data_IF_832568632709
#
_entry.id   IF_832568632709
#
_cell.length_a   1.000
_cell.length_b   1.000
_cell.length_c   1.000
_cell.angle_alpha   90.00
_cell.angle_beta   90.00
_cell.angle_gamma   90.00
#
_symmetry.space_group_name_H-M   'P 1'
#
loop_
_entity.id
_entity.type
_entity.pdbx_description
1 polymer ?
#
# COMPACT_ATOMS: atom_id res chain seq x y z
N UNK A 1 -21.73 -7.43 -24.60
CA UNK A 1 -21.61 -6.10 -24.67
C UNK A 1 -21.91 -5.58 -26.33
N UNK A 2 -21.90 -4.63 -26.61
CA UNK A 2 -21.66 -3.90 -28.00
C UNK A 2 -20.58 -3.97 -28.23
N UNK A 3 -19.12 -4.27 -29.23
CA UNK A 3 -18.00 -4.14 -29.13
C UNK A 3 -17.30 -2.85 -29.69
N UNK A 4 -18.10 -2.20 -30.48
CA UNK A 4 -17.76 -0.70 -29.85
C UNK A 4 -17.86 0.39 -28.68
N UNK A 5 -19.22 0.03 -27.96
CA UNK A 5 -18.99 0.58 -26.74
C UNK A 5 -18.08 -0.26 -25.63
N UNK A 6 -17.76 -1.72 -25.89
CA UNK A 6 -17.03 -2.11 -25.16
C UNK A 6 -15.44 -1.44 -25.30
N UNK A 7 -15.12 -1.33 -26.69
CA UNK A 7 -13.89 -0.27 -26.86
C UNK A 7 -13.69 0.95 -26.56
N UNK A 8 -14.88 2.03 -26.77
CA UNK A 8 -15.26 2.87 -26.14
C UNK A 8 -14.66 2.80 -24.49
N UNK A 9 -15.27 2.14 -23.58
CA UNK A 9 -15.11 1.66 -22.38
C UNK A 9 -13.58 1.45 -21.74
N UNK A 10 -12.97 0.65 -22.75
CA UNK A 10 -11.78 -0.19 -22.37
C UNK A 10 -10.71 1.37 -22.39
N UNK A 11 -10.51 2.14 -24.01
CA UNK A 11 -9.88 2.94 -24.28
C UNK A 11 -9.93 4.11 -23.73
N UNK A 12 -11.30 4.66 -22.46
CA UNK A 12 -11.24 5.58 -22.01
C UNK A 12 -10.57 4.94 -20.08
N UNK A 13 -10.74 3.76 -19.86
CA UNK A 13 -10.13 3.30 -18.82
C UNK A 13 -8.60 3.30 -18.82
N UNK A 14 -8.41 2.87 -19.94
CA UNK A 14 -7.15 3.08 -20.62
C UNK A 14 -6.21 4.31 -20.27
N UNK A 15 -7.02 5.54 -20.54
CA UNK A 15 -6.14 6.48 -21.15
C UNK A 15 -6.47 7.39 -19.13
N UNK A 16 -7.51 6.75 -18.75
CA UNK A 16 -7.70 7.00 -16.78
C UNK A 16 -6.17 6.82 -16.01
N UNK A 17 -5.57 5.41 -16.36
CA UNK A 17 -4.80 4.52 -16.15
C UNK A 17 -3.58 5.35 -16.33
N UNK A 18 -3.29 6.35 -17.39
CA UNK A 18 -2.03 6.61 -18.26
C UNK A 18 -2.16 7.62 -17.43
N UNK A 19 -3.45 8.98 -16.92
CA UNK A 19 -3.39 9.87 -15.97
C UNK A 19 -3.14 9.76 -14.98
N UNK A 20 -3.69 8.54 -14.23
CA UNK A 20 -3.16 7.90 -12.74
C UNK A 20 -1.68 8.16 -12.75
N UNK A 21 -0.44 7.29 -14.14
CA UNK A 21 0.45 7.00 -13.45
C UNK A 21 1.30 8.22 -14.06
N UNK A 22 0.69 8.97 -14.06
CA UNK A 22 1.61 10.82 -14.38
C UNK A 22 1.00 11.42 -13.38
N UNK A 23 0.28 11.54 -12.70
CA UNK A 23 -0.48 12.17 -11.74
C UNK A 23 0.78 11.70 -10.51
N UNK A 24 1.08 10.10 -10.59
CA UNK A 24 2.26 9.92 -9.42
C UNK A 24 3.22 9.60 -9.44
N UNK A 25 3.47 9.58 -10.88
CA UNK A 25 5.10 10.58 -11.08
C UNK A 25 5.24 11.69 -10.41
N UNK A 26 4.32 12.56 -10.93
CA UNK A 26 4.36 13.87 -10.53
C UNK A 26 4.25 14.40 -9.23
N UNK A 27 4.12 13.73 -8.07
CA UNK A 27 3.99 13.26 -6.98
C UNK A 27 2.38 13.66 -6.51
N UNK A 28 1.07 13.60 -6.99
CA UNK A 28 0.49 13.13 -6.61
C UNK A 28 0.27 11.61 -5.95
N UNK A 29 -0.20 11.55 -4.37
CA UNK A 29 -0.54 10.80 -3.93
C UNK A 29 -1.82 9.79 -4.20
N UNK A 30 -2.02 8.60 -4.67
CA UNK A 30 -3.14 7.79 -5.28
C UNK A 30 -3.72 7.95 -4.02
N UNK A 31 -5.02 7.88 -3.88
CA UNK A 31 -6.20 8.00 -2.87
C UNK A 31 -6.72 6.73 -2.47
N UNK A 32 -6.28 6.20 -1.61
CA UNK A 32 -7.23 4.58 -0.98
C UNK A 32 -8.77 4.99 -1.08
N UNK A 33 -9.84 6.20 -0.93
CA UNK A 33 -10.83 6.66 -1.12
C UNK A 33 -11.37 7.66 -2.00
N UNK A 34 -12.32 7.84 -2.12
CA UNK A 34 -12.88 8.97 -2.75
C UNK A 34 -13.42 10.17 -1.65
N UNK A 35 -13.42 9.38 -0.06
CA UNK A 35 -13.24 10.95 0.26
C UNK A 35 -11.63 11.29 1.01
N UNK A 36 -10.53 10.28 0.92
CA UNK A 36 -9.57 10.78 0.82
C UNK A 36 -8.89 11.75 -0.20
N UNK A 37 -9.66 11.35 -1.59
CA UNK A 37 -9.69 12.32 -2.80
C UNK A 37 -10.07 13.67 -2.67
N UNK A 38 -11.19 14.07 -1.93
CA UNK A 38 -12.00 14.94 -2.27
C UNK A 38 -11.10 15.87 -0.55
N UNK A 39 -10.73 15.66 0.32
CA UNK A 39 -10.09 15.87 1.42
C UNK A 39 -8.29 16.36 1.32
N UNK A 40 -8.21 15.88 0.12
CA UNK A 40 -6.62 16.11 -0.04
C UNK A 40 -6.23 17.55 -0.29
N UNK A 41 -5.25 17.77 -0.03
CA UNK A 41 -4.32 19.00 0.22
C UNK A 41 -3.79 19.67 -1.38
N UNK A 42 -4.49 18.73 -2.33
CA UNK A 42 -3.66 18.53 -3.35
C UNK A 42 -4.45 20.52 -4.40
N UNK A 43 -3.70 21.02 -4.86
CA UNK A 43 -4.01 21.92 -5.62
C UNK A 43 -5.39 22.16 -6.95
N UNK A 44 -6.29 22.74 -6.61
CA UNK A 44 -7.30 22.14 -7.41
C UNK A 44 -6.86 22.65 -9.05
N UNK A 45 -5.98 23.40 -9.63
CA UNK A 45 -5.29 23.35 -11.03
C UNK A 45 -3.89 22.88 -10.63
N UNK A 46 -3.07 22.74 -11.88
CA UNK A 46 -1.45 21.92 -11.95
C UNK A 46 -0.76 21.99 -12.55
N UNK A 47 0.00 21.65 -12.82
CA UNK A 47 1.36 20.98 -13.97
C UNK A 47 1.72 19.78 -13.37
N UNK A 48 1.66 18.49 -14.77
CA UNK A 48 2.12 17.12 -13.78
C UNK A 48 3.71 17.72 -14.82
N UNK A 49 4.26 16.24 -14.78
CA UNK A 49 5.31 16.10 -15.58
C UNK A 49 5.15 15.83 -17.10
N UNK A 50 6.18 16.75 -17.91
CA UNK A 50 5.66 16.63 -19.11
C UNK A 50 4.92 17.71 -19.33
N UNK A 51 4.82 18.65 -18.61
CA UNK A 51 3.68 20.09 -19.18
C UNK A 51 2.33 19.87 -18.97
N UNK A 52 2.16 18.13 -18.43
CA UNK A 52 0.19 17.63 -18.47
C UNK A 52 -0.45 18.66 -17.99
N UNK A 53 -1.51 19.24 -17.93
CA UNK A 53 -1.94 20.47 -17.33
C UNK A 53 -3.23 18.91 -15.71
N UNK A 54 -3.48 19.54 -14.79
CA UNK A 54 -4.85 18.88 -14.13
C UNK A 54 -5.60 19.84 -13.71
N UNK A 55 -7.22 19.25 -13.29
CA UNK A 55 -7.93 19.89 -12.77
C UNK A 55 -8.72 19.04 -11.74
N UNK A 56 -8.34 18.77 -11.02
CA UNK A 56 -9.39 18.30 -9.67
C UNK A 56 -10.40 18.98 -9.61
N UNK A 57 -11.50 18.29 -9.37
CA UNK A 57 -12.88 18.92 -9.25
C UNK A 57 -13.69 17.45 -7.99
N UNK A 58 -14.76 17.62 -7.18
CA UNK A 58 -15.71 16.64 -6.54
C UNK A 58 -14.75 15.31 -6.17
N UNK A 59 -15.44 14.80 -6.92
CA UNK A 59 -14.64 13.45 -6.37
C UNK A 59 -13.39 13.13 -7.87
N UNK A 60 -13.06 13.48 -8.50
CA UNK A 60 -11.88 13.40 -9.73
C UNK A 60 -11.47 14.07 -10.23
N UNK A 61 -10.81 14.22 -11.43
CA UNK A 61 -9.95 14.84 -12.23
C UNK A 61 -10.16 14.78 -13.60
N UNK A 62 -9.76 15.96 -14.11
CA UNK A 62 -9.65 16.34 -15.62
C UNK A 62 -8.21 16.15 -15.81
N UNK A 63 -7.71 15.68 -16.58
CA UNK A 63 -6.28 15.48 -17.45
C UNK A 63 -5.70 15.97 -18.64
N UNK A 64 -4.99 16.91 -19.36
CA UNK A 64 -5.24 17.14 -20.63
C UNK A 64 -3.38 16.31 -21.23
N UNK A 65 -4.26 14.81 -21.22
CA UNK A 65 -2.62 13.98 -21.66
C UNK A 65 -2.63 14.83 -23.63
N UNK A 66 -1.15 14.21 -23.71
CA UNK A 66 -0.97 13.95 -25.23
C UNK A 66 -1.77 13.26 -26.33
N UNK A 67 -2.63 12.33 -25.65
CA UNK A 67 -3.83 11.36 -26.80
C UNK A 67 -5.35 12.33 -26.60
N UNK A 68 -5.29 13.26 -25.82
CA UNK A 68 -6.49 14.46 -25.77
C UNK A 68 -7.07 13.91 -24.03
N UNK A 69 -8.06 15.17 -23.62
CA UNK A 69 -8.45 14.99 -21.96
C UNK A 69 -9.16 13.40 -21.88
N UNK A 70 -8.96 13.21 -20.41
CA UNK A 70 -9.77 12.34 -19.81
C UNK A 70 -10.25 13.11 -18.48
N UNK A 71 -11.62 13.26 -18.36
CA UNK A 71 -12.26 13.37 -16.87
C UNK A 71 -12.80 11.95 -16.29
N UNK A 72 -12.33 11.93 -14.93
CA UNK A 72 -13.39 10.59 -14.16
C UNK A 72 -13.08 10.80 -12.78
N UNK A 73 -13.83 10.42 -11.72
CA UNK A 73 -14.15 10.15 -10.81
C UNK A 73 -13.44 8.95 -9.89
N UNK A 74 -13.21 9.19 -8.84
CA UNK A 74 -12.66 7.94 -8.01
C UNK A 74 -14.42 7.15 -7.10
N UNK A 75 -14.61 6.18 -7.19
CA UNK A 75 -15.51 5.58 -6.61
C UNK A 75 -15.05 5.45 -5.28
N UNK A 76 -16.16 4.52 -4.56
CA UNK A 76 -15.76 4.96 -3.09
C UNK A 76 -14.79 4.30 -2.27
N UNK A 77 -14.35 3.45 -2.82
CA UNK A 77 -13.11 2.97 -1.82
C UNK A 77 -11.82 2.94 -3.46
N UNK A 78 -12.10 4.51 -3.58
CA UNK A 78 -11.12 4.56 -4.62
C UNK A 78 -10.56 3.45 -6.17
N UNK A 79 -11.76 2.91 -6.37
CA UNK A 79 -11.71 2.55 -7.52
C UNK A 79 -11.68 3.29 -8.81
N UNK A 80 -10.79 3.02 -10.12
CA UNK A 80 -10.56 3.84 -11.15
C UNK A 80 -11.54 3.29 -12.45
N UNK A 81 -11.98 1.83 -12.80
CA UNK A 81 -12.93 1.81 -13.51
C UNK A 81 -14.01 2.31 -13.77
N UNK A 82 -14.47 2.94 -13.07
CA UNK A 82 -15.90 3.57 -13.21
C UNK A 82 -16.01 4.38 -14.10
N UNK A 83 -17.11 4.95 -14.78
CA UNK A 83 -17.64 5.60 -15.69
C UNK A 83 -18.94 6.01 -16.19
N UNK A 84 -19.42 7.26 -16.60
CA UNK A 84 -21.02 7.42 -17.06
C UNK A 84 -21.02 7.80 -18.36
N UNK A 85 -21.71 7.94 -18.76
CA UNK A 85 -22.34 8.47 -19.71
C UNK A 85 -21.60 10.01 -20.50
N UNK A 86 -22.08 10.15 -19.60
CA UNK A 86 -21.07 12.33 -19.70
C UNK A 86 -19.52 12.05 -19.98
N UNK A 87 -18.79 11.42 -19.11
CA UNK A 87 -17.30 11.43 -19.44
C UNK A 87 -17.15 10.23 -20.72
N UNK A 88 -18.35 9.69 -21.19
CA UNK A 88 -17.67 8.71 -22.01
C UNK A 88 -17.67 9.41 -23.08
N UNK A 89 -19.07 10.28 -23.42
CA UNK A 89 -19.63 11.52 -24.16
C UNK A 89 -18.08 12.23 -24.58
N UNK A 90 -17.99 12.87 -23.49
CA UNK A 90 -16.65 13.54 -23.50
C UNK A 90 -15.43 13.30 -24.18
N UNK A 91 -14.97 11.93 -23.53
CA UNK A 91 -14.00 11.39 -24.11
C UNK A 91 -14.27 11.18 -25.13
N UNK A 92 -15.10 10.10 -25.69
CA UNK A 92 -15.13 10.15 -27.60
C UNK A 92 -15.31 11.01 -28.39
N UNK A 93 -15.24 12.36 -27.94
CA UNK A 93 -15.40 13.90 -28.31
C UNK A 93 -15.68 13.64 -29.92
N UNK A 94 -14.71 14.45 -30.21
CA UNK A 94 -14.82 14.46 -32.55
C UNK A 94 -14.66 13.39 -32.65
N UNK A 95 -13.60 12.30 -31.84
CA UNK A 95 -13.20 10.90 -32.56
C UNK A 95 -14.74 9.92 -32.13
N UNK A 96 -16.02 10.47 -31.46
CA UNK A 96 -16.94 9.55 -31.65
C UNK A 96 -17.49 8.84 -32.99
N UNK A 97 -17.20 9.44 -34.52
CA UNK A 97 -17.28 8.15 -35.36
C UNK A 97 -16.23 7.22 -35.70
N UNK A 98 -15.19 7.40 -35.16
CA UNK A 98 -13.98 6.11 -35.11
C UNK A 98 -14.43 5.15 -34.28
N UNK A 99 -15.04 5.45 -32.99
CA UNK A 99 -15.89 4.56 -32.43
C UNK A 99 -17.17 3.71 -32.60
N UNK A 100 -17.57 4.31 -34.44
CA UNK A 100 -18.82 3.66 -34.74
C UNK A 100 -20.05 4.20 -34.01
N UNK A 101 -20.26 5.18 -33.11
CA UNK A 101 -21.32 5.96 -33.17
C UNK A 101 -21.07 7.27 -33.78
N UNK A 102 -23.11 7.35 -34.50
CA UNK A 102 -23.16 9.01 -34.79
C UNK A 102 -23.43 9.76 -34.28
N UNK A 103 -23.96 9.51 -32.90
CA UNK A 103 -25.01 10.50 -31.83
C UNK A 103 -24.40 9.92 -30.60
N UNK A 104 -24.26 11.08 -29.86
CA UNK A 104 -24.20 10.49 -28.37
C UNK A 104 -25.13 9.79 -27.70
N UNK A 105 -27.04 9.55 -28.75
CA UNK A 105 -27.77 8.77 -27.69
C UNK A 105 -27.52 7.48 -28.50
N UNK A 106 -26.68 7.34 -29.49
CA UNK A 106 -26.40 5.61 -29.75
C UNK A 106 -25.67 5.42 -28.54
N UNK A 107 -24.48 6.07 -27.58
CA UNK A 107 -23.57 5.70 -26.61
C UNK A 107 -24.70 5.07 -25.63
N UNK A 108 -25.69 6.16 -25.34
CA UNK A 108 -26.77 5.87 -24.16
C UNK A 108 -27.95 4.91 -24.45
N UNK A 109 -28.11 4.27 -25.59
CA UNK A 109 -28.63 2.93 -26.14
C UNK A 109 -27.61 1.84 -25.85
N UNK A 110 -26.56 1.51 -25.92
CA UNK A 110 -25.47 0.77 -25.57
C UNK A 110 -25.65 0.48 -24.08
N UNK A 111 -25.54 1.78 -23.45
CA UNK A 111 -25.32 1.75 -22.06
C UNK A 111 -26.57 0.94 -21.40
N UNK A 112 -28.08 1.37 -21.64
CA UNK A 112 -28.63 0.85 -21.43
C UNK A 112 -28.91 -0.25 -21.57
N UNK A 113 -28.74 -0.92 -22.41
CA UNK A 113 -28.95 -2.19 -23.16
C UNK A 113 -27.49 -3.03 -22.23
N UNK A 114 -26.80 -2.38 -21.98
CA UNK A 114 -25.58 -3.18 -21.19
C UNK A 114 -26.15 -3.23 -19.78
N UNK A 115 -26.57 -2.77 -19.14
CA UNK A 115 -27.27 -2.69 -17.60
C UNK A 115 -28.45 -3.48 -17.83
N UNK A 116 -29.94 -3.36 -18.53
CA UNK A 116 -30.45 -4.43 -18.97
C UNK A 116 -30.35 -6.20 -19.30
N UNK A 117 -29.09 -6.46 -19.87
CA UNK A 117 -28.68 -7.22 -19.67
C UNK A 117 -27.75 -7.82 -18.48
N UNK A 118 -27.74 -6.99 -17.83
CA UNK A 118 -26.45 -7.23 -16.57
C UNK A 118 -25.14 -7.56 -17.10
N UNK A 119 -24.50 -6.66 -17.87
CA UNK A 119 -23.33 -6.60 -18.32
C UNK A 119 -22.45 -5.81 -18.05
N UNK A 120 -23.18 -4.26 -17.38
CA UNK A 120 -22.75 -3.15 -16.78
C UNK A 120 -23.67 -3.62 -14.85
N UNK A 121 -22.79 -3.01 -14.29
CA UNK A 121 -23.19 -2.83 -12.68
C UNK A 121 -23.32 -1.29 -12.43
N UNK A 122 -24.12 -0.80 -11.46
CA UNK A 122 -24.19 0.48 -10.93
C UNK A 122 -23.94 0.19 -9.38
N UNK A 123 -23.26 -0.14 -8.94
CA UNK A 123 -22.71 -0.11 -7.04
C UNK A 123 -23.11 0.67 -6.44
N UNK A 124 -22.36 1.68 -7.22
CA UNK A 124 -22.41 3.37 -6.51
C UNK A 124 -23.30 4.67 -7.23
N UNK A 125 -24.09 5.80 -6.68
CA UNK A 125 -24.35 6.56 -7.49
C UNK A 125 -23.77 6.94 -8.38
N UNK A 126 -23.84 7.19 -9.78
CA UNK A 126 -23.26 8.01 -10.81
C UNK A 126 -22.26 6.78 -11.07
N UNK A 127 -21.50 6.12 -11.30
CA UNK A 127 -20.77 4.86 -11.95
C UNK A 127 -20.94 3.89 -12.24
N UNK A 128 -21.30 3.57 -13.65
CA UNK A 128 -21.31 2.22 -14.06
C UNK A 128 -19.58 1.39 -14.58
N UNK A 129 -19.71 0.12 -13.95
CA UNK A 129 -18.67 -0.65 -14.14
C UNK A 129 -18.97 -2.19 -14.85
N UNK A 130 -17.62 -2.67 -15.52
CA UNK A 130 -18.07 -3.70 -16.20
C UNK A 130 -18.41 -5.07 -15.15
N UNK A 131 -19.67 -5.72 -15.65
CA UNK A 131 -20.44 -6.74 -14.04
C UNK A 131 -18.70 -7.76 -14.25
N UNK A 132 -19.38 -8.38 -13.06
CA UNK A 132 -17.96 -9.65 -13.25
C UNK A 132 -16.13 -9.32 -13.33
N UNK A 133 -16.30 -8.11 -13.51
CA UNK A 133 -14.75 -7.64 -13.51
C UNK A 133 -13.83 -7.02 -12.46
N UNK A 134 -12.94 -7.52 -11.98
CA UNK A 134 -12.05 -7.17 -10.64
C UNK A 134 -11.76 -5.62 -10.58
N UNK A 135 -12.70 -4.94 -9.83
CA UNK A 135 -12.20 -3.37 -9.32
C UNK A 135 -10.56 -3.05 -9.68
N UNK A 136 -10.57 -2.23 -9.96
CA UNK A 136 -9.02 -1.11 -10.31
C UNK A 136 -9.14 -0.42 -9.35
N UNK A 137 -7.98 -0.44 -8.31
CA UNK A 137 -7.88 0.85 -7.52
C UNK A 137 -6.68 1.68 -7.40
N UNK A 138 -6.75 2.42 -7.33
CA UNK A 138 -5.99 4.21 -7.70
C UNK A 138 -4.65 3.88 -7.30
N UNK A 139 -4.49 2.98 -5.56
CA UNK A 139 -3.52 2.88 -4.63
C UNK A 139 -2.67 1.70 -6.04
N UNK A 140 -3.44 1.06 -6.73
CA UNK A 140 -2.92 -0.30 -7.40
C UNK A 140 -2.13 0.32 -8.07
N UNK A 141 -2.18 1.49 -9.27
CA UNK A 141 -1.87 1.78 -10.47
C UNK A 141 -0.26 1.68 -9.96
N UNK A 142 0.24 0.56 -10.85
CA UNK A 142 1.73 0.44 -11.52
C UNK A 142 2.39 1.98 -12.20
N UNK A 143 2.98 2.69 -11.53
CA UNK A 143 3.39 3.77 -12.70
C UNK A 143 5.28 3.39 -12.29
N UNK A 144 5.70 2.27 -12.34
CA UNK A 144 6.70 2.02 -13.11
C UNK A 144 7.12 2.35 -13.91
N UNK A 145 8.80 2.35 -14.90
CA UNK A 145 8.94 1.91 -16.00
C UNK A 145 9.01 0.54 -15.78
N UNK A 146 9.26 0.00 -17.42
CA UNK A 146 9.42 -1.33 -17.54
C UNK A 146 10.59 -2.13 -17.09
N UNK A 147 12.02 -1.88 -16.51
CA UNK A 147 12.57 -2.13 -16.48
C UNK A 147 12.99 -1.88 -14.71
N UNK A 148 12.17 -1.39 -14.03
CA UNK A 148 12.68 -0.79 -12.96
C UNK A 148 11.73 -2.37 -11.34
N UNK A 149 12.60 -3.11 -11.26
CA UNK A 149 12.19 -3.80 -10.33
C UNK A 149 11.80 -3.79 -8.88
N UNK A 150 11.52 -2.52 -8.38
CA UNK A 150 11.02 -2.42 -7.23
C UNK A 150 9.86 -2.13 -7.49
N UNK A 151 9.04 -2.76 -6.26
CA UNK A 151 7.44 -2.59 -6.20
C UNK A 151 6.90 -1.37 -6.35
N UNK A 152 5.83 -0.84 -6.32
CA UNK A 152 5.00 0.97 -5.73
C UNK A 152 5.21 0.33 -4.53
N UNK A 153 5.17 1.41 -3.61
CA UNK A 153 5.39 1.34 -2.18
C UNK A 153 4.21 0.65 -1.59
N UNK A 154 2.68 0.75 -1.81
CA UNK A 154 1.56 -0.26 -1.28
C UNK A 154 1.66 -1.73 -1.56
N UNK A 155 2.45 -2.21 -2.71
CA UNK A 155 2.62 -3.37 -3.56
C UNK A 155 3.82 -4.08 -3.14
N UNK A 156 4.72 -3.63 -2.22
CA UNK A 156 5.92 -3.82 -1.82
C UNK A 156 6.01 -4.60 -0.84
N UNK A 157 6.00 -6.56 -1.11
CA UNK A 157 5.42 -7.57 0.64
C UNK A 157 6.97 -7.15 1.38
N UNK A 158 7.69 -6.52 1.79
CA UNK A 158 8.24 -6.13 2.39
C UNK A 158 8.19 -4.50 3.38
N UNK A 159 7.48 -3.95 2.75
CA UNK A 159 6.82 -2.73 3.30
C UNK A 159 5.95 -2.99 3.79
N UNK A 160 4.81 -4.18 3.58
CA UNK A 160 3.83 -4.66 3.93
C UNK A 160 4.15 -4.82 5.00
N UNK A 161 5.18 -5.82 5.06
CA UNK A 161 5.86 -6.72 5.98
C UNK A 161 6.24 -5.77 6.99
N UNK A 162 6.68 -4.71 7.38
CA UNK A 162 7.05 -3.83 7.99
C UNK A 162 6.04 -2.97 8.85
N UNK A 163 4.87 -2.72 7.84
CA UNK A 163 4.16 -1.44 8.14
C UNK A 163 2.50 -2.25 8.91
N UNK A 164 2.05 -3.49 8.50
CA UNK A 164 1.28 -4.48 9.44
C UNK A 164 2.07 -5.21 10.38
N UNK A 165 3.23 -5.51 10.08
CA UNK A 165 3.08 -6.54 11.22
C UNK A 165 4.54 -6.25 12.37
N UNK A 166 5.58 -5.53 11.60
CA UNK A 166 6.75 -5.16 12.23
C UNK A 166 6.41 -4.08 12.83
N UNK A 167 6.14 -2.66 12.86
CA UNK A 167 5.33 -1.51 13.49
C UNK A 167 4.63 -2.24 14.67
N UNK A 168 3.46 -2.90 14.14
CA UNK A 168 2.67 -3.48 15.52
C UNK A 168 3.60 -4.06 16.63
N UNK A 169 4.74 -5.22 16.22
CA UNK A 169 5.86 -5.20 16.78
C UNK A 169 6.31 -4.84 17.90
N UNK A 170 6.96 -3.60 17.52
CA UNK A 170 7.49 -2.32 18.18
C UNK A 170 7.05 -1.53 19.07
N UNK A 171 5.72 -1.12 18.41
CA UNK A 171 5.01 -0.44 19.14
C UNK A 171 4.45 -1.10 20.79
N UNK A 172 4.07 -2.55 21.21
CA UNK A 172 3.82 -3.66 22.20
C UNK A 172 5.33 -3.71 22.80
N UNK A 173 6.20 -3.63 21.96
CA UNK A 173 7.32 -3.79 22.48
C UNK A 173 7.77 -3.03 23.50
N UNK A 174 7.77 -1.14 23.12
CA UNK A 174 8.10 -0.14 23.44
C UNK A 174 6.76 -0.18 25.13
N UNK A 175 5.86 -0.29 24.79
CA UNK A 175 4.67 -0.44 25.89
C UNK A 175 5.25 -1.36 26.73
N UNK A 176 5.70 -2.55 26.64
CA UNK A 176 5.60 -3.55 27.59
C UNK A 176 6.89 -2.98 28.01
N UNK A 177 7.89 -2.19 27.54
CA UNK A 177 9.67 -1.63 28.46
C UNK A 177 8.66 -0.66 28.63
N UNK A 178 8.18 0.26 28.50
CA UNK A 178 7.38 1.37 29.43
C UNK A 178 6.88 0.97 30.89
N UNK A 179 6.22 -0.27 30.57
CA UNK A 179 5.88 -0.96 32.12
C UNK A 179 6.84 -1.58 32.88
N UNK A 180 7.51 -1.79 31.80
CA UNK A 180 8.57 -2.88 33.11
C UNK A 180 9.53 -1.98 33.68
N UNK A 181 10.02 -1.00 33.00
CA UNK A 181 10.52 0.44 33.33
C UNK A 181 9.74 0.78 34.97
N UNK A 182 8.57 0.81 34.38
CA UNK A 182 7.62 1.74 35.57
C UNK A 182 8.14 1.19 37.01
N UNK A 183 7.30 -0.64 37.06
CA UNK A 183 7.79 -1.65 37.85
C UNK A 183 8.68 -2.00 38.04
N UNK A 184 9.93 -1.60 37.49
CA UNK A 184 11.56 -1.24 38.22
C UNK A 184 12.14 -0.18 39.46
N UNK A 185 11.13 0.94 38.53
CA UNK A 185 11.59 2.32 39.73
C UNK A 185 10.10 2.17 40.89
N UNK A 186 9.39 1.20 41.16
CA UNK A 186 8.56 1.81 41.95
C UNK A 186 8.12 0.77 42.43
N UNK A 187 8.85 -0.59 42.15
CA UNK A 187 8.78 -1.67 43.07
C UNK A 187 7.25 -2.52 42.74
N UNK A 188 6.25 -1.65 42.34
CA UNK A 188 4.75 -2.24 41.70
C UNK A 188 4.46 -1.90 40.11
N UNK A 189 2.93 -2.59 40.31
CA UNK A 189 1.89 -2.27 38.98
C UNK A 189 0.56 -2.50 39.74
N UNK A 190 0.19 -1.62 39.02
CA UNK A 190 -1.71 -1.93 39.10
C UNK A 190 -1.87 -3.29 38.33
N UNK A 191 -2.90 -3.84 38.96
CA UNK A 191 -3.82 -5.38 38.07
C UNK A 191 -3.92 -5.09 37.05
N UNK A 192 -4.27 -3.70 36.91
CA UNK A 192 -4.68 -3.71 35.49
C UNK A 192 -3.24 -3.82 34.39
N UNK A 193 -1.99 -2.95 34.85
CA UNK A 193 -0.69 -2.50 34.17
C UNK A 193 -0.25 -4.03 34.39
N UNK A 194 -0.28 -4.75 35.13
CA UNK A 194 0.41 -6.15 35.33
C UNK A 194 -0.25 -7.32 33.81
N UNK A 195 -1.51 -7.04 33.69
CA UNK A 195 -2.40 -7.40 32.77
C UNK A 195 -2.20 -6.66 31.65
N UNK A 196 -1.80 -5.54 31.32
CA UNK A 196 -1.53 -5.42 29.98
C UNK A 196 -0.22 -5.44 29.72
N UNK A 197 1.15 -5.29 30.52
CA UNK A 197 2.24 -5.66 30.55
C UNK A 197 2.30 -6.95 30.12
N UNK A 198 1.39 -7.98 30.13
CA UNK A 198 1.52 -9.38 29.97
C UNK A 198 0.53 -9.79 28.49
N UNK A 199 -0.16 -8.53 28.31
CA UNK A 199 -0.77 -8.05 26.55
C UNK A 199 0.31 -7.87 25.73
N UNK A 200 1.25 -6.96 26.43
CA UNK A 200 2.36 -6.26 25.18
C UNK A 200 3.36 -7.30 24.93
N UNK A 201 4.03 -7.41 25.55
CA UNK A 201 4.70 -9.05 26.22
C UNK A 201 4.29 -10.45 24.99
N UNK A 202 2.85 -10.89 24.92
CA UNK A 202 2.59 -11.81 24.49
C UNK A 202 2.13 -11.25 22.80
N UNK A 203 1.68 -10.37 22.66
CA UNK A 203 1.25 -9.55 21.25
C UNK A 203 3.09 -9.29 20.68
N UNK A 204 3.57 -8.53 21.18
CA UNK A 204 5.16 -8.23 20.39
C UNK A 204 5.90 -10.12 20.04
N UNK A 205 5.88 -10.43 20.89
CA UNK A 205 6.41 -12.10 20.68
C UNK A 205 5.28 -12.68 19.08
N UNK A 206 4.06 -12.57 19.64
CA UNK A 206 3.17 -13.00 18.43
C UNK A 206 3.47 -12.28 16.67
N UNK A 207 3.61 -11.07 17.02
CA UNK A 207 3.73 -10.19 15.83
C UNK A 207 5.02 -10.81 15.18
N UNK A 208 6.44 -10.46 16.12
CA UNK A 208 7.65 -11.01 15.97
C UNK A 208 7.85 -12.13 15.06
N UNK A 209 7.45 -13.42 15.54
CA UNK A 209 6.97 -14.42 15.09
C UNK A 209 5.80 -14.26 13.48
N UNK A 210 5.13 -13.47 13.43
CA UNK A 210 4.47 -13.27 12.42
C UNK A 210 5.31 -12.42 11.11
N UNK A 211 6.67 -11.57 11.52
CA UNK A 211 7.78 -11.13 11.22
C UNK A 211 8.40 -12.41 10.43
N UNK A 212 8.96 -13.22 11.29
CA UNK A 212 10.20 -14.42 11.36
C UNK A 212 9.50 -15.45 9.90
N UNK A 213 7.78 -15.62 9.72
CA UNK A 213 7.35 -16.27 8.64
C UNK A 213 7.08 -15.20 7.64
N UNK A 214 7.22 -13.95 7.54
CA UNK A 214 7.12 -13.12 5.92
C UNK A 214 8.21 -13.44 5.44
N UNK A 215 9.62 -13.06 6.45
CA UNK A 215 11.01 -13.02 5.99
C UNK A 215 11.46 -14.30 5.35
N UNK A 216 11.02 -15.81 5.47
CA UNK A 216 10.90 -17.13 5.06
C UNK A 216 9.51 -17.10 3.87
N UNK A 217 8.67 -16.33 3.71
CA UNK A 217 8.07 -17.12 2.82
C UNK A 217 7.97 -16.09 1.67
N UNK A 218 8.83 -14.55 2.11
CA UNK A 218 9.39 -13.39 0.81
C UNK A 218 10.53 -13.95 0.36
N UNK A 219 11.26 -14.85 0.88
CA UNK A 219 12.79 -15.53 0.70
C UNK A 219 13.74 -14.10 0.77
N UNK A 220 13.72 -13.68 1.47
CA UNK A 220 14.19 -11.88 1.51
C UNK A 220 15.52 -12.13 1.05
N UNK A 221 16.81 -12.93 1.12
CA UNK A 221 17.96 -13.14 0.20
C UNK A 221 18.07 -13.01 -0.70
N UNK A 222 16.69 -13.76 -1.54
CA UNK A 222 17.07 -14.30 -3.10
C UNK A 222 16.20 -12.94 -3.99
N UNK A 223 15.22 -12.36 -2.76
CA UNK A 223 14.63 -11.28 -3.27
C UNK A 223 15.23 -10.33 -3.63
N UNK A 224 16.56 -9.47 -2.54
CA UNK A 224 17.32 -9.05 -3.12
C UNK A 224 18.54 -8.93 -3.62
N UNK A 225 18.74 -10.50 -4.45
CA UNK A 225 19.95 -10.48 -5.37
C UNK A 225 18.83 -10.33 -6.32
N UNK A 226 17.90 -10.82 -6.87
CA UNK A 226 17.55 -11.22 -8.01
C UNK A 226 16.04 -10.14 -8.39
N UNK A 227 15.07 -9.88 -7.58
CA UNK A 227 13.97 -9.07 -7.65
C UNK A 227 14.41 -7.84 -6.87
N UNK A 228 15.15 -6.84 -6.78
CA UNK A 228 14.95 -5.84 -5.97
C UNK A 228 16.52 -5.29 -7.58
N UNK A 229 16.71 -3.49 -7.70
CA UNK A 229 17.61 -3.16 -7.85
C UNK A 229 19.18 -3.34 -7.38
N UNK A 230 20.31 -3.53 -7.87
CA UNK A 230 21.34 -3.76 -7.72
C UNK A 230 21.83 -3.28 -5.82
N UNK A 231 21.22 -2.07 -5.72
CA UNK A 231 21.88 -1.57 -4.60
C UNK A 231 21.18 -1.93 -3.65
N UNK A 232 20.21 -2.77 -3.48
CA UNK A 232 19.94 -3.48 -2.42
C UNK A 232 20.39 -4.65 -1.91
N UNK A 233 21.77 -5.24 -3.05
CA UNK A 233 22.42 -5.91 -2.34
C UNK A 233 23.37 -5.70 -1.24
N UNK A 234 23.07 -4.81 -0.77
CA UNK A 234 24.06 -3.85 0.66
C UNK A 234 23.19 -4.56 1.87
N UNK A 235 22.56 -4.55 1.67
CA UNK A 235 21.28 -5.02 2.64
C UNK A 235 21.60 -6.67 3.00
N UNK A 236 21.95 -7.70 2.24
CA UNK A 236 22.28 -8.91 2.28
C UNK A 236 22.99 -9.31 3.53
N UNK A 237 23.95 -8.61 4.40
CA UNK A 237 24.68 -8.72 5.23
C UNK A 237 23.84 -9.34 6.69
N UNK A 238 23.07 -8.14 6.34
CA UNK A 238 21.87 -7.58 7.88
C UNK A 238 20.65 -9.01 7.53
N UNK A 239 20.41 -9.23 6.50
CA UNK A 239 19.41 -10.54 5.97
C UNK A 239 20.18 -12.17 6.71
N UNK A 240 21.49 -11.71 6.31
CA UNK A 240 22.26 -13.07 6.52
C UNK A 240 22.14 -13.25 8.09
N UNK A 241 22.15 -12.00 8.86
CA UNK A 241 22.55 -12.29 10.06
C UNK A 241 21.04 -12.11 10.68
N UNK A 242 20.21 -11.61 10.43
CA UNK A 242 18.39 -12.13 10.63
C UNK A 242 18.32 -13.80 10.16
N UNK A 243 18.77 -14.20 8.86
CA UNK A 243 18.69 -15.49 8.75
C UNK A 243 18.99 -16.56 10.35
N UNK A 244 20.45 -16.34 10.33
CA UNK A 244 21.37 -16.40 11.54
C UNK A 244 20.57 -16.81 12.89
N UNK A 245 20.16 -15.61 13.07
CA UNK A 245 19.39 -14.97 14.54
C UNK A 245 17.84 -16.48 14.58
N UNK A 246 17.47 -16.36 13.47
CA UNK A 246 16.14 -16.83 13.20
C UNK A 246 16.58 -18.65 13.46
N UNK A 247 17.72 -19.17 12.47
CA UNK A 247 17.82 -20.26 13.28
C UNK A 247 17.85 -20.94 14.54
N UNK A 248 18.14 -19.97 15.56
CA UNK A 248 18.25 -20.63 16.60
C UNK A 248 17.14 -20.92 17.49
N UNK A 249 16.47 -19.96 17.55
CA UNK A 249 14.57 -20.29 18.21
C UNK A 249 13.17 -19.75 17.47
N UNK A 250 13.40 -19.40 15.93
CA UNK A 250 12.04 -19.23 15.45
C UNK A 250 11.45 -20.27 15.28
N UNK A 251 11.67 -21.05 15.46
CA UNK A 251 10.56 -22.51 15.34
C UNK A 251 9.53 -22.47 16.70
N UNK A 252 10.46 -22.31 17.93
CA UNK A 252 9.77 -21.88 19.35
C UNK A 252 8.95 -20.94 19.35
N UNK A 253 9.19 -19.92 18.97
CA UNK A 253 8.89 -18.61 18.83
C UNK A 253 7.53 -18.97 18.04
N UNK A 254 7.54 -19.49 17.14
CA UNK A 254 5.98 -20.06 16.12
C UNK A 254 5.66 -20.88 17.09
N UNK A 255 5.92 -21.56 17.94
CA UNK A 255 5.21 -22.63 18.65
C UNK A 255 4.29 -22.08 19.91
N UNK A 256 5.11 -20.94 20.75
CA UNK A 256 4.58 -19.93 21.12
C UNK A 256 3.31 -19.09 20.58
N UNK A 257 3.28 -18.55 19.87
CA UNK A 257 2.82 -17.87 19.28
C UNK A 257 1.56 -18.45 18.90
N UNK A 258 1.08 -19.52 18.27
CA UNK A 258 0.21 -20.79 17.71
C UNK A 258 -0.51 -20.98 19.34
N UNK A 259 0.26 -21.12 20.24
CA UNK A 259 -0.36 -21.63 21.85
C UNK A 259 -1.29 -20.21 22.03
N UNK A 260 -0.73 -18.74 21.91
CA UNK A 260 -1.35 -17.95 22.55
C UNK A 260 -2.39 -17.26 22.02
N UNK A 261 -2.56 -17.08 20.26
CA UNK A 261 -3.33 -16.46 19.46
C UNK A 261 -4.36 -17.65 19.03
N UNK A 262 -3.90 -18.96 19.56
CA UNK A 262 -5.05 -19.39 19.24
C UNK A 262 -6.06 -20.28 20.61
N UNK A 263 -6.52 -20.92 20.50
CA UNK A 263 -7.66 -21.78 21.79
C UNK A 263 -6.22 -22.53 22.09
N UNK A 264 -5.75 -21.92 23.50
CA UNK A 264 -5.17 -23.06 24.31
C UNK A 264 -5.46 -24.67 24.34
N UNK A 265 -4.69 -25.02 23.27
CA UNK A 265 -4.44 -26.77 24.12
C UNK A 265 -3.22 -27.38 24.88
N UNK A 266 -2.31 -26.27 24.69
CA UNK A 266 -0.71 -26.68 25.92
C UNK A 266 -0.27 -26.13 26.52
N UNK A 267 -0.30 -25.55 27.68
CA UNK A 267 0.41 -24.67 28.52
C UNK A 267 2.06 -24.44 28.92
N UNK A 268 2.33 -25.69 28.42
CA UNK A 268 3.82 -26.44 28.84
C UNK A 268 4.76 -25.57 27.57
N UNK A 269 4.22 -25.76 26.33
CA UNK A 269 4.74 -25.27 24.93
C UNK A 269 5.19 -23.08 25.02
N UNK A 270 3.82 -22.64 26.50
CA UNK A 270 4.18 -21.40 26.47
C UNK A 270 5.16 -21.19 27.92
N UNK A 271 5.37 -22.03 28.87
CA UNK A 271 6.14 -21.97 29.73
C UNK A 271 7.89 -22.34 29.08
N UNK A 272 8.15 -23.24 28.66
CA UNK A 272 9.26 -23.51 27.51
C UNK A 272 9.56 -22.77 27.18
N UNK A 273 8.77 -21.81 26.76
CA UNK A 273 9.32 -20.43 25.69
C UNK A 273 10.28 -19.40 26.74
N UNK A 274 9.56 -19.28 28.00
CA UNK A 274 9.70 -18.43 29.05
C UNK A 274 11.16 -19.17 30.42
N UNK A 275 11.42 -20.13 29.64
CA UNK A 275 12.65 -20.74 30.07
C UNK A 275 13.82 -20.13 30.30
N UNK A 276 14.41 -19.89 31.56
CA UNK A 276 15.50 -18.78 31.94
C UNK A 276 16.65 -18.96 31.32
N UNK A 277 16.76 -20.89 31.27
CA UNK A 277 18.17 -21.42 30.77
C UNK A 277 18.49 -21.41 28.89
N UNK A 278 17.66 -20.84 28.62
CA UNK A 278 17.89 -20.95 26.77
C UNK A 278 17.45 -19.20 26.69
N UNK A 279 17.76 -18.11 27.10
CA UNK A 279 17.85 -16.83 26.90
C UNK A 279 16.73 -16.25 25.70
N UNK A 280 15.57 -16.96 25.70
CA UNK A 280 15.28 -16.81 24.51
C UNK A 280 14.26 -15.62 24.41
N UNK A 281 14.26 -14.59 25.29
CA UNK A 281 13.60 -13.17 25.31
C UNK A 281 14.64 -11.86 24.91
N UNK A 282 15.92 -12.10 25.41
CA UNK A 282 17.64 -11.79 24.86
C UNK A 282 17.30 -11.43 23.51
N UNK A 283 17.39 -13.31 23.03
CA UNK A 283 17.42 -13.61 21.73
C UNK A 283 16.03 -12.60 21.04
N UNK A 284 15.02 -12.78 21.29
CA UNK A 284 13.89 -11.87 20.73
C UNK A 284 14.53 -10.46 20.90
N UNK A 285 14.86 -9.89 21.13
CA UNK A 285 15.33 -8.53 21.71
C UNK A 285 16.52 -8.40 20.45
N UNK A 286 17.51 -9.32 20.28
CA UNK A 286 18.62 -9.33 19.04
C UNK A 286 17.74 -9.26 17.81
N UNK A 287 16.62 -10.22 18.19
CA UNK A 287 16.27 -10.07 16.52
C UNK A 287 15.78 -9.00 15.97
N UNK A 288 14.34 -8.57 17.04
CA UNK A 288 13.70 -7.37 17.00
C UNK A 288 14.83 -6.29 16.30
N UNK A 289 15.58 -5.88 16.77
CA UNK A 289 17.05 -4.89 16.59
C UNK A 289 17.59 -5.33 15.42
N UNK A 290 17.91 -6.57 15.23
CA UNK A 290 18.27 -6.74 13.45
C UNK A 290 17.25 -6.55 12.26
N UNK A 291 15.67 -6.51 12.67
CA UNK A 291 15.01 -6.39 12.12
C UNK A 291 14.35 -4.86 11.45
N UNK A 292 14.81 -4.54 13.05
CA UNK A 292 14.58 -2.61 13.22
C UNK A 292 15.35 -2.03 12.28
N UNK A 293 16.80 -2.59 12.05
CA UNK A 293 17.80 -2.18 11.13
C UNK A 293 17.93 -2.56 9.77
N UNK A 294 17.10 -3.48 9.81
CA UNK A 294 16.56 -4.20 8.47
C UNK A 294 15.56 -3.05 7.76
N UNK A 295 14.66 -3.10 7.77
CA UNK A 295 13.26 -2.70 7.60
C UNK A 295 13.64 -0.70 7.33
N UNK A 296 14.99 -0.77 8.44
CA UNK A 296 14.94 0.91 8.46
C UNK A 296 15.79 1.02 6.90
N UNK A 297 16.94 0.19 7.07
CA UNK A 297 17.72 0.98 5.82
C UNK A 297 17.17 0.35 4.21
N UNK A 298 16.08 -0.67 4.69
CA UNK A 298 15.22 -0.82 3.19
C UNK A 298 14.27 0.19 3.10
N UNK A 299 13.77 1.06 4.03
CA UNK A 299 12.63 1.86 3.68
C UNK A 299 14.08 2.99 3.02
N UNK A 300 15.60 2.97 3.66
CA UNK A 300 15.76 4.13 2.97
C UNK A 300 16.21 4.10 1.45
N UNK A 301 16.78 2.73 1.36
CA UNK A 301 16.87 2.07 -0.07
C UNK A 301 15.93 2.24 -1.04
N UNK A 302 14.73 2.19 -0.72
CA UNK A 302 13.72 2.40 -1.11
C UNK A 302 12.88 4.13 -1.87
N UNK A 303 13.47 4.93 -0.71
CA UNK A 303 13.13 6.63 -0.51
C UNK A 303 14.55 6.83 -1.55
N UNK A 304 15.62 6.48 -1.37
CA UNK A 304 16.48 6.88 -2.66
C UNK A 304 16.61 6.08 -3.94
N UNK A 305 15.87 4.92 -3.98
CA UNK A 305 15.50 4.16 -5.52
C UNK A 305 14.22 5.34 -6.18
N UNK A 306 13.22 5.44 -5.29
CA UNK A 306 12.29 6.35 -5.91
C UNK A 306 12.56 7.80 -6.47
N UNK A 307 13.46 8.57 -5.57
CA UNK A 307 14.03 9.70 -5.96
C UNK A 307 14.60 9.58 -7.51
N UNK A 308 15.73 8.32 -7.48
CA UNK A 308 16.31 8.87 -8.75
C UNK A 308 15.34 8.02 -9.85
N UNK A 309 14.67 7.29 -9.93
CA UNK A 309 13.84 6.95 -11.07
C UNK A 309 12.56 7.60 -11.04
N UNK A 310 12.40 9.19 -10.67
CA UNK A 310 11.60 9.92 -10.67
C UNK A 310 9.98 9.85 -10.07
N UNK A 311 9.82 8.86 -9.55
CA UNK A 311 8.75 8.23 -8.64
C UNK A 311 8.51 9.26 -7.58
N UNK A 312 7.80 10.35 -7.77
CA UNK A 312 8.11 11.34 -6.51
C UNK A 312 6.54 11.39 -5.84
N UNK A 313 6.03 10.30 -6.31
CA UNK A 313 4.63 10.19 -5.58
C UNK A 313 4.50 9.17 -4.63
N UNK A 314 5.85 8.22 -4.60
CA UNK A 314 5.54 7.56 -3.70
C UNK A 314 6.90 7.78 -2.29
N UNK A 315 7.37 8.79 -2.55
CA UNK A 315 8.66 9.50 -1.50
C UNK A 315 8.30 10.42 -0.95
N UNK A 316 8.44 9.37 0.39
CA UNK A 316 8.20 10.42 1.75
C UNK A 316 8.82 12.15 1.99
N UNK A 317 10.27 11.64 1.36
CA UNK A 317 11.11 12.77 1.96
C UNK A 317 10.16 14.19 0.60
N UNK A 318 9.50 14.17 -0.54
CA UNK A 318 9.20 15.15 -1.21
C UNK A 318 8.13 15.84 -0.08
N UNK A 319 7.19 14.96 0.41
CA UNK A 319 5.94 15.12 1.35
C UNK A 319 6.48 16.39 2.88
N UNK A 320 7.74 16.10 3.07
CA UNK A 320 8.20 17.02 4.75
C UNK A 320 8.68 18.16 3.92
N UNK A 321 9.14 18.34 2.84
CA UNK A 321 9.54 19.77 2.37
C UNK A 321 8.54 20.59 2.12
N UNK A 322 7.36 20.14 1.04
CA UNK A 322 6.06 20.47 0.85
C UNK A 322 5.56 21.10 2.27
N UNK A 323 5.26 19.73 3.18
CA UNK A 323 4.84 20.87 4.25
C UNK A 323 5.44 21.68 5.71
N UNK A 324 7.25 21.45 5.14
CA UNK A 324 8.28 22.56 5.85
C UNK A 324 7.31 23.61 5.50
N UNK A 325 7.57 23.64 3.74
CA UNK A 325 7.73 25.28 2.86
C UNK A 325 6.27 26.20 3.55
N UNK A 326 4.91 25.16 3.62
CA UNK A 326 3.54 25.55 4.03
C UNK A 326 4.05 26.10 5.31
N UNK A 327 4.29 25.76 6.21
CA UNK A 327 4.53 26.51 7.48
C UNK A 327 5.75 27.89 8.09
N UNK A 328 6.09 28.01 6.78
CA UNK A 328 6.95 29.20 6.79
C UNK A 328 6.23 30.20 5.70
N UNK A 329 5.01 29.72 5.22
CA UNK A 329 4.63 30.98 5.31
C UNK A 329 3.23 31.42 5.80
N UNK A 330 2.72 30.95 6.60
CA UNK A 330 1.59 31.04 7.99
C UNK A 330 2.48 31.73 8.86
#
# INVERSE_FOLDING_TARGET
MNKNFFRLIVDFQESVQNALKIMQRSGIRMPPSRNDWIESDIPITGELDGGVKYYKHGAGCLVSLSSGEVDFDFGEEGEIGGFNLWWLTQFAGENLTDYGFKHTDDIAECLNKSLESGELVCPYHDLYYIANAPYIYATDIDSRDPEDMLPGRNQDPVLVLQSHYFQSAELMLENYNKLSQKLHKIGHLSRREEIDMRIYLTTWLGFLGVVCEGMRKLNIRILLESERPDSFKELLPISDNIGQLMKEHAGSLRKFRNNVFHLRENTELVRDFFDKRLDRIQWARKLHMALEGFFSQYRVSCEVHYLMNERKGECDLIRNKRVLRKRKLR
#
